data_IF_094664675763
#
_entry.id   IF_094664675763
#
_cell.length_a   1.000
_cell.length_b   1.000
_cell.length_c   1.000
_cell.angle_alpha   90.00
_cell.angle_beta   90.00
_cell.angle_gamma   90.00
#
_symmetry.space_group_name_H-M   'P 1'
#
loop_
_entity.id
_entity.type
_entity.pdbx_description
1 polymer ?
#
# COMPACT_ATOMS: atom_id res chain seq x y z
N UNK A 1 -13.12 4.51 1.39
CA UNK A 1 -11.47 4.08 1.49
C UNK A 1 -11.02 3.26 0.78
N UNK A 2 -10.88 1.92 0.19
CA UNK A 2 -10.82 1.62 -0.87
C UNK A 2 -10.35 2.52 -2.01
N UNK A 3 -11.59 2.62 -2.79
CA UNK A 3 -11.13 3.49 -4.05
C UNK A 3 -10.75 4.84 -3.66
N UNK A 4 -10.92 5.58 -2.72
CA UNK A 4 -10.24 7.00 -2.25
C UNK A 4 -8.28 6.90 -2.43
N UNK A 5 -8.11 4.94 -1.81
CA UNK A 5 -6.54 5.03 -1.75
C UNK A 5 -6.24 4.38 -3.14
N UNK A 6 -7.16 3.68 -4.02
CA UNK A 6 -6.81 3.58 -5.31
C UNK A 6 -6.64 4.72 -5.93
N UNK A 7 -7.42 5.86 -5.93
CA UNK A 7 -7.56 7.16 -6.95
C UNK A 7 -6.80 7.62 -6.46
N UNK A 8 -6.39 7.58 -5.38
CA UNK A 8 -4.84 8.50 -4.70
C UNK A 8 -4.08 8.02 -5.19
N UNK A 9 -3.45 6.55 -5.35
CA UNK A 9 -2.46 6.10 -5.54
C UNK A 9 -2.15 5.51 -7.06
N UNK A 10 -2.86 5.99 -7.73
CA UNK A 10 -3.26 6.13 -9.62
C UNK A 10 -2.33 6.97 -10.14
N UNK A 11 -2.62 8.17 -9.06
CA UNK A 11 -2.01 9.37 -9.46
C UNK A 11 -0.34 9.60 -9.65
N UNK A 12 0.19 8.34 -9.25
CA UNK A 12 1.78 8.00 -8.90
C UNK A 12 2.32 7.41 -10.14
N UNK A 13 1.61 6.31 -10.97
CA UNK A 13 1.47 5.25 -11.87
C UNK A 13 0.83 4.59 -12.18
N UNK A 14 1.13 3.68 -13.35
CA UNK A 14 -0.23 2.58 -13.23
C UNK A 14 -0.35 2.23 -12.44
N UNK A 15 -1.56 1.94 -11.99
CA UNK A 15 -1.76 0.63 -10.94
C UNK A 15 -2.38 -0.45 -11.30
N UNK A 16 -1.47 -1.27 -11.35
CA UNK A 16 -1.81 -2.93 -11.87
C UNK A 16 -2.61 -3.44 -11.05
N UNK A 17 -2.57 -3.09 -9.63
CA UNK A 17 -3.28 -3.77 -8.53
C UNK A 17 -3.41 -3.22 -7.11
N UNK A 18 -4.29 -3.29 -6.21
CA UNK A 18 -4.42 -3.17 -5.00
C UNK A 18 -4.58 -3.76 -3.98
N UNK A 19 -4.15 -3.90 -2.79
CA UNK A 19 -4.66 -4.93 -1.81
C UNK A 19 -4.48 -4.54 -0.42
N UNK A 20 -5.71 -4.42 -0.14
CA UNK A 20 -5.88 -4.27 1.78
C UNK A 20 -6.04 -5.22 2.23
N UNK A 21 -4.93 -5.22 3.43
CA UNK A 21 -4.75 -6.38 3.93
C UNK A 21 -4.89 -5.76 5.70
N UNK A 22 -6.02 -6.34 6.26
CA UNK A 22 -6.48 -5.65 7.98
C UNK A 22 -6.41 -7.03 8.72
N UNK A 23 -5.54 -6.86 9.48
CA UNK A 23 -5.09 -7.95 10.15
C UNK A 23 -5.78 -7.26 11.90
N UNK A 24 -6.93 -8.16 11.33
CA UNK A 24 -8.05 -8.39 12.88
C UNK A 24 -7.55 -8.46 14.23
N UNK A 25 -6.31 -8.90 14.19
CA UNK A 25 -5.55 -9.58 15.69
C UNK A 25 -4.70 -8.74 16.00
N UNK A 26 -4.31 -7.43 15.34
CA UNK A 26 -3.56 -6.56 15.94
C UNK A 26 -4.88 -5.20 15.93
N UNK A 27 -4.59 -4.34 17.25
CA UNK A 27 -5.54 -3.34 17.62
C UNK A 27 -4.94 -2.44 17.11
N UNK A 28 -3.97 -2.18 16.75
CA UNK A 28 -3.37 -0.70 16.27
C UNK A 28 -3.00 -0.52 14.92
N UNK A 29 -2.28 0.99 14.87
CA UNK A 29 -2.25 1.41 13.64
C UNK A 29 -1.23 0.35 12.00
N UNK A 30 -0.39 -0.84 12.78
CA UNK A 30 0.05 -1.84 12.27
C UNK A 30 -1.06 -2.51 11.46
N UNK A 31 -2.32 -2.72 12.04
CA UNK A 31 -3.45 -3.46 11.28
C UNK A 31 -3.67 -3.53 10.06
N UNK A 32 -3.55 -2.27 9.39
CA UNK A 32 -3.94 -1.71 7.79
C UNK A 32 -2.66 -2.18 7.18
N UNK A 33 -2.30 -2.92 6.12
CA UNK A 33 -1.26 -2.72 5.15
C UNK A 33 -2.01 -2.28 3.89
N UNK A 34 -1.49 -1.59 2.94
CA UNK A 34 -2.06 -1.52 1.60
C UNK A 34 -1.31 -1.73 0.75
N UNK A 35 -0.98 -2.45 -0.22
CA UNK A 35 -0.29 -2.96 -1.61
C UNK A 35 -0.54 -2.55 -2.32
N UNK A 36 0.55 -1.51 -3.12
CA UNK A 36 0.23 -0.94 -4.11
C UNK A 36 1.18 -1.63 -5.58
N UNK A 37 0.74 -2.48 -6.70
CA UNK A 37 1.66 -2.86 -7.52
C UNK A 37 1.71 -1.71 -8.93
N UNK A 38 2.64 -1.62 -8.95
CA UNK A 38 2.86 -0.43 -10.76
C UNK A 38 3.37 -1.25 -11.46
N UNK A 39 3.21 -0.57 -12.75
CA UNK A 39 3.72 -1.14 -14.16
C UNK A 39 5.61 -1.20 -13.66
N UNK A 40 5.82 -0.37 -13.22
CA UNK A 40 7.53 0.00 -13.15
C UNK A 40 7.64 0.45 -12.04
N UNK A 41 9.07 0.13 -11.43
CA UNK A 41 9.72 0.30 -10.15
C UNK A 41 9.88 2.14 -10.20
N UNK A 42 10.00 2.61 -10.85
CA UNK A 42 10.03 4.37 -10.95
C UNK A 42 8.49 4.74 -10.31
N UNK A 43 7.36 4.16 -11.15
CA UNK A 43 6.14 4.57 -10.65
C UNK A 43 5.94 4.52 -9.17
N UNK A 44 6.74 2.75 -8.60
CA UNK A 44 6.53 2.56 -7.28
C UNK A 44 7.30 3.23 -6.53
N UNK A 45 8.80 3.85 -6.83
CA UNK A 45 9.06 4.83 -5.88
C UNK A 45 8.80 6.08 -5.69
N UNK A 46 8.09 6.70 -6.97
CA UNK A 46 7.59 8.16 -6.81
C UNK A 46 6.25 7.82 -5.60
N UNK A 47 5.92 6.63 -5.72
CA UNK A 47 4.80 6.35 -4.34
C UNK A 47 5.21 6.52 -3.12
N UNK A 48 6.50 5.60 -3.40
CA UNK A 48 7.17 5.54 -1.97
C UNK A 48 7.42 6.87 -1.45
N UNK A 49 7.96 8.36 -2.41
CA UNK A 49 8.31 8.87 -2.12
C UNK A 49 7.31 10.50 -1.37
N UNK A 50 6.12 10.03 -2.16
CA UNK A 50 5.25 10.90 -1.39
C UNK A 50 4.08 10.24 -0.49
N UNK A 51 3.89 9.11 -0.36
CA UNK A 51 3.48 8.22 0.99
C UNK A 51 4.30 8.62 2.31
N UNK A 52 5.59 7.93 1.75
CA UNK A 52 6.62 7.97 2.91
C UNK A 52 6.78 9.45 4.10
N UNK A 53 5.97 9.36 5.51
CA UNK A 53 6.23 10.42 6.11
C UNK A 53 4.62 11.35 5.79
N UNK A 54 4.06 10.69 4.85
CA UNK A 54 2.65 11.58 4.87
C UNK A 54 1.36 11.22 6.13
N UNK A 55 0.93 12.69 6.69
CA UNK A 55 -0.13 11.87 7.77
C UNK A 55 -1.38 11.90 6.61
N UNK A 56 -2.07 10.69 7.24
CA UNK A 56 -2.92 10.47 6.95
C UNK A 56 -3.93 9.99 8.32
N UNK A 57 -5.36 10.55 8.97
CA UNK A 57 -5.96 10.74 9.57
C UNK A 57 -5.03 10.62 10.94
N UNK A 58 -4.21 11.65 11.24
CA UNK A 58 -3.58 11.78 12.30
C UNK A 58 -2.22 10.65 12.49
N UNK A 59 -2.36 9.69 11.42
CA UNK A 59 -0.90 8.97 11.81
C UNK A 59 0.15 9.13 10.64
N UNK A 60 1.10 9.05 11.04
CA UNK A 60 2.31 8.94 10.44
C UNK A 60 2.26 7.68 9.28
N UNK A 61 2.18 7.37 7.82
CA UNK A 61 2.42 6.30 7.01
C UNK A 61 3.70 6.00 6.91
N UNK A 62 3.91 4.83 6.91
CA UNK A 62 5.19 4.61 6.87
C UNK A 62 4.77 3.41 5.33
N UNK A 63 5.82 3.67 4.55
CA UNK A 63 5.86 3.37 3.34
C UNK A 63 7.54 2.91 2.87
N UNK A 64 7.13 1.75 2.11
CA UNK A 64 8.36 0.54 1.96
C UNK A 64 8.66 -0.24 0.55
N UNK A 65 9.17 -0.32 0.00
CA UNK A 65 8.88 -1.62 -1.18
C UNK A 65 8.75 -3.12 -0.59
N UNK A 66 7.59 -3.84 -0.72
CA UNK A 66 7.63 -5.22 -0.57
C UNK A 66 8.33 -6.08 -1.17
N UNK A 67 8.81 -6.83 -1.22
CA UNK A 67 8.92 -8.20 -1.60
C UNK A 67 7.86 -8.79 -2.04
N UNK A 68 8.60 -9.76 -3.55
CA UNK A 68 8.10 -10.60 -4.40
C UNK A 68 6.84 -11.23 -3.28
N UNK A 69 7.55 -12.43 -1.98
CA UNK A 69 6.99 -13.19 -1.20
C UNK A 69 6.36 -12.27 0.01
N UNK A 70 6.34 -11.22 0.01
CA UNK A 70 5.04 -10.99 1.18
C UNK A 70 4.27 -10.65 0.22
N UNK A 71 3.87 -10.31 -0.92
CA UNK A 71 2.72 -10.24 -1.64
C UNK A 71 2.19 -11.09 -2.10
N UNK A 72 2.84 -12.21 -2.37
CA UNK A 72 2.75 -13.83 -3.11
C UNK A 72 1.55 -14.19 -1.30
N UNK A 73 2.70 -14.06 -0.58
CA UNK A 73 1.40 -14.17 1.05
C UNK A 73 0.34 -13.91 0.40
N UNK A 74 0.00 -12.55 0.55
CA UNK A 74 -1.45 -12.03 0.41
C UNK A 74 -2.76 -12.72 -0.56
N UNK A 75 -2.18 -13.08 -1.69
CA UNK A 75 -2.71 -13.80 -2.39
C UNK A 75 -3.43 -15.30 -1.98
N UNK A 76 -2.47 -16.03 -1.25
CA UNK A 76 -2.61 -16.93 -0.54
C UNK A 76 -3.65 -17.51 0.81
N UNK A 77 -4.50 -16.31 1.06
CA UNK A 77 -4.66 -16.33 2.48
C UNK A 77 -6.29 -16.47 2.11
N UNK A 78 -6.79 -17.01 0.94
CA UNK A 78 -8.39 -17.10 0.91
C UNK A 78 -8.82 -18.11 1.47
#
# INVERSE_FOLDING_TARGET
>A
MKEEIEEEASKFGNLLNINIVVDKNLLDALAVKIYCEYESKDQAQNALNTFKGRTFAGRKVQASFATEEEYETLENND
#
